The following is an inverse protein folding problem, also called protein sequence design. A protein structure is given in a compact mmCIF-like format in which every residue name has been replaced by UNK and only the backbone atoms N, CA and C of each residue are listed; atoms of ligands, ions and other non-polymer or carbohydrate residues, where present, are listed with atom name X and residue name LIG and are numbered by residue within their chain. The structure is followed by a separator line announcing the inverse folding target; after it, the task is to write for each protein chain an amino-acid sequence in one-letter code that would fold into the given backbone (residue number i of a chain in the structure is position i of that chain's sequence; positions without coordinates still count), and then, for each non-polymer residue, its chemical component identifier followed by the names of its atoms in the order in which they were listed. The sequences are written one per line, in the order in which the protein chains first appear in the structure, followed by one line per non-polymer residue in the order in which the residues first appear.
data_IF_080900875296
#
_entry.id   IF_080900875296
#
_cell.length_a   1.000
_cell.length_b   1.000
_cell.length_c   1.000
_cell.angle_alpha   90.00
_cell.angle_beta   90.00
_cell.angle_gamma   90.00
#
_symmetry.space_group_name_H-M   'P 1'
#
loop_
_entity.id
_entity.type
_entity.pdbx_description
1 polymer ?
#
# COMPACT_ATOMS: atom_id res chain seq x y z
N UNK A 1 4.00 25.47 44.26
CA UNK A 1 3.35 25.01 42.94
C UNK A 1 4.32 25.80 41.90
N UNK A 2 4.98 24.59 41.40
CA UNK A 2 5.49 24.25 40.17
C UNK A 2 4.78 23.48 39.40
N UNK A 3 5.08 23.26 38.14
CA UNK A 3 4.18 22.50 37.36
C UNK A 3 5.52 21.24 36.91
N UNK A 4 4.79 19.93 36.67
CA UNK A 4 5.13 18.62 36.40
C UNK A 4 3.71 18.53 35.67
N UNK A 5 4.07 18.93 34.16
CA UNK A 5 4.15 19.09 32.97
C UNK A 5 4.72 17.32 32.84
N UNK A 6 3.72 16.63 31.81
CA UNK A 6 3.79 15.36 30.92
C UNK A 6 4.46 14.18 31.66
N UNK A 7 3.37 13.32 32.28
CA UNK A 7 3.22 12.08 31.97
C UNK A 7 3.30 11.76 30.33
N UNK A 8 4.05 11.46 30.10
CA UNK A 8 4.28 10.89 28.16
C UNK A 8 3.73 10.09 28.57
N UNK A 9 2.76 9.84 27.78
CA UNK A 9 1.57 8.57 27.64
C UNK A 9 2.23 7.81 27.10
N UNK A 10 2.76 6.44 27.84
CA UNK A 10 2.90 5.13 27.11
C UNK A 10 4.17 4.82 26.19
N UNK A 11 4.84 3.94 26.13
CA UNK A 11 5.39 3.20 25.52
C UNK A 11 5.08 3.10 24.08
N UNK A 12 4.31 3.82 23.08
CA UNK A 12 3.70 3.04 22.07
C UNK A 12 4.68 2.65 20.95
N UNK A 13 4.44 1.09 21.00
CA UNK A 13 5.40 0.28 19.67
C UNK A 13 5.13 0.70 18.65
N UNK A 14 4.09 1.28 18.77
CA UNK A 14 3.17 2.26 17.09
C UNK A 14 3.31 2.98 16.54
N UNK A 15 4.14 4.08 15.84
CA UNK A 15 3.93 5.52 15.43
C UNK A 15 2.95 5.00 13.75
N UNK A 16 2.03 6.74 14.22
CA UNK A 16 1.36 7.08 13.05
C UNK A 16 2.17 7.53 12.12
N UNK A 17 2.81 6.80 10.81
CA UNK A 17 3.35 7.69 10.07
C UNK A 17 2.27 8.75 9.21
N UNK A 18 1.85 7.78 8.72
CA UNK A 18 0.73 8.85 7.62
C UNK A 18 -1.00 8.77 8.15
N UNK A 19 -1.82 9.38 7.71
CA UNK A 19 -3.18 9.15 7.67
C UNK A 19 -4.21 9.96 6.60
N UNK A 20 -5.31 9.52 5.95
CA UNK A 20 -6.06 10.17 5.16
C UNK A 20 -7.43 9.02 5.01
N UNK A 21 -8.13 9.68 4.26
CA UNK A 21 -9.73 9.09 3.73
C UNK A 21 -9.35 8.22 2.35
N UNK A 22 -9.97 7.19 2.52
CA UNK A 22 -10.38 6.74 0.93
C UNK A 22 -11.61 7.35 0.14
N UNK A 23 -11.79 6.97 -0.42
CA UNK A 23 -13.36 7.74 -1.36
C UNK A 23 -14.33 7.01 -1.08
N UNK A 24 -14.58 6.61 0.08
CA UNK A 24 -15.60 6.31 0.57
C UNK A 24 -15.79 6.71 2.58
N UNK A 25 -14.46 7.77 2.57
CA UNK A 25 -13.83 7.95 4.01
C UNK A 25 -13.98 7.27 5.26
N UNK A 26 -13.54 5.83 4.54
CA UNK A 26 -12.88 4.90 5.38
C UNK A 26 -11.96 5.70 5.56
N UNK A 27 -11.33 5.89 7.25
CA UNK A 27 -10.16 6.81 7.51
C UNK A 27 -8.87 5.21 7.72
N UNK A 28 -8.23 5.44 6.72
CA UNK A 28 -6.74 5.23 6.56
C UNK A 28 -5.80 5.21 7.50
N UNK A 29 -4.48 4.24 8.03
CA UNK A 29 -3.28 4.59 8.33
C UNK A 29 -2.40 4.09 7.94
N UNK A 30 -1.17 4.52 7.38
CA UNK A 30 0.11 3.72 7.66
C UNK A 30 0.77 3.79 9.22
N UNK A 31 1.09 2.58 9.72
CA UNK A 31 1.86 2.37 10.78
C UNK A 31 3.02 2.23 10.97
N UNK A 32 4.33 2.34 11.71
CA UNK A 32 5.30 2.00 11.91
C UNK A 32 5.00 0.83 12.95
N UNK A 33 5.23 -0.21 13.32
CA UNK A 33 4.85 -0.89 14.01
C UNK A 33 6.41 -1.57 14.75
N UNK A 34 7.04 -0.85 15.70
CA UNK A 34 8.44 -0.90 15.92
C UNK A 34 8.71 -2.60 16.91
N UNK A 35 7.75 -2.96 17.39
CA UNK A 35 7.91 -4.33 18.38
C UNK A 35 7.64 -5.65 16.95
N UNK A 36 7.02 -5.57 15.99
CA UNK A 36 7.40 -6.46 14.66
C UNK A 36 8.60 -6.11 13.24
N UNK A 37 8.97 -4.88 13.78
CA UNK A 37 9.74 -4.04 12.70
C UNK A 37 8.84 -4.02 11.21
N UNK A 38 7.64 -3.55 11.37
CA UNK A 38 6.78 -3.42 9.98
C UNK A 38 6.33 -2.32 10.12
N UNK A 39 5.81 -2.17 8.43
CA UNK A 39 5.16 -0.82 8.30
C UNK A 39 3.76 -1.43 7.51
N UNK A 40 2.25 -1.21 8.79
CA UNK A 40 1.14 -1.88 8.39
C UNK A 40 0.31 -1.13 8.09
N UNK A 41 -0.44 -1.02 6.99
CA UNK A 41 -1.87 -0.65 6.58
C UNK A 41 -2.88 -1.06 7.38
N UNK A 42 -3.56 -0.24 7.88
CA UNK A 42 -4.83 -0.40 9.09
C UNK A 42 -6.35 0.74 8.65
N UNK A 43 -7.33 0.49 9.10
CA UNK A 43 -8.24 1.36 9.31
C UNK A 43 -8.26 1.62 10.60
N UNK A 44 -9.55 2.24 11.48
CA UNK A 44 -9.67 2.22 12.53
C UNK A 44 -9.80 1.01 13.48
N UNK A 45 -10.37 -0.37 12.61
CA UNK A 45 -11.35 -1.09 13.00
C UNK A 45 -10.38 -2.65 13.08
N UNK A 46 -9.53 -2.58 11.72
CA UNK A 46 -8.82 -3.71 11.37
C UNK A 46 -7.40 -3.65 10.60
N UNK A 47 -6.71 -4.30 11.05
CA UNK A 47 -5.41 -4.58 10.26
C UNK A 47 -5.79 -4.64 8.77
N UNK A 48 -4.87 -4.24 7.99
CA UNK A 48 -5.58 -4.66 6.29
C UNK A 48 -3.90 -4.81 5.56
N UNK A 49 -2.68 -4.96 5.81
CA UNK A 49 -1.81 -5.45 5.37
C UNK A 49 -0.25 -5.12 5.56
N UNK A 50 0.49 -5.73 5.75
CA UNK A 50 2.21 -5.25 6.18
C UNK A 50 3.51 -5.52 5.08
N UNK A 51 4.35 -4.27 5.39
CA UNK A 51 5.34 -4.16 4.26
C UNK A 51 6.60 -4.35 5.86
N UNK A 52 7.54 -4.84 4.75
CA UNK A 52 8.94 -4.70 5.01
C UNK A 52 9.49 -3.14 4.75
N UNK A 53 9.28 -2.89 3.90
CA UNK A 53 9.97 -1.36 3.54
C UNK A 53 8.57 -0.27 3.22
N UNK A 54 9.30 0.89 3.68
CA UNK A 54 8.51 2.35 4.25
C UNK A 54 7.66 2.40 2.66
N UNK A 55 8.76 2.35 1.44
CA UNK A 55 8.37 2.65 -0.12
C UNK A 55 7.01 2.20 -0.09
N UNK A 56 7.10 0.90 -0.10
CA UNK A 56 6.33 0.04 -0.81
C UNK A 56 4.97 0.04 0.19
N UNK A 57 5.19 0.50 1.55
CA UNK A 57 3.84 0.54 2.24
C UNK A 57 3.19 2.19 1.66
N UNK A 58 4.03 3.07 1.22
CA UNK A 58 3.61 4.15 0.73
C UNK A 58 3.00 3.93 -0.49
N UNK A 59 3.14 3.16 -1.34
CA UNK A 59 2.77 2.86 -3.01
C UNK A 59 1.32 2.46 -2.61
N UNK A 60 1.58 1.49 -1.77
CA UNK A 60 0.22 0.89 -1.34
C UNK A 60 -0.81 1.71 -0.55
N UNK A 61 -0.39 2.33 -0.02
CA UNK A 61 -1.32 3.57 1.26
C UNK A 61 -1.74 4.50 -0.18
N UNK A 62 -1.22 4.88 -0.69
CA UNK A 62 -1.55 6.02 -1.92
C UNK A 62 -2.63 5.38 -2.43
N UNK A 63 -2.22 3.99 -3.36
CA UNK A 63 -3.53 3.17 -4.13
C UNK A 63 -4.57 3.13 -3.76
N UNK A 64 -4.38 2.67 -2.47
CA UNK A 64 -5.34 2.22 -1.95
C UNK A 64 -6.51 3.73 -1.00
N UNK A 65 -6.11 5.12 -1.51
CA UNK A 65 -6.62 6.24 -0.74
C UNK A 65 -7.61 6.65 -2.05
N UNK A 66 -7.21 5.81 -3.34
CA UNK A 66 -7.31 6.38 -4.63
C UNK A 66 -8.21 5.30 -5.35
N UNK A 67 -8.58 4.10 -4.55
CA UNK A 67 -9.27 3.17 -4.47
C UNK A 67 -10.54 2.38 -4.24
N UNK A 68 -11.64 2.30 -5.12
CA UNK A 68 -12.86 1.78 -5.09
C UNK A 68 -13.07 0.28 -4.73
N UNK A 69 -13.73 0.21 -3.50
CA UNK A 69 -13.64 -1.44 -2.84
C UNK A 69 -13.74 -1.71 -1.49
N UNK A 70 -13.77 -3.16 -1.60
CA UNK A 70 -13.83 -3.76 -0.02
C UNK A 70 -12.00 -3.54 0.35
N UNK A 71 -11.86 -2.55 1.51
CA UNK A 71 -10.12 -2.90 1.56
C UNK A 71 -9.35 -3.45 1.69
N UNK A 72 -10.20 -4.84 2.58
CA UNK A 72 -8.94 -6.31 2.71
C UNK A 72 -8.72 -6.53 1.66
N UNK A 73 -9.38 -6.65 0.18
CA UNK A 73 -9.05 -7.55 -0.35
C UNK A 73 -8.11 -6.35 -1.72
N UNK A 74 -8.25 -5.50 -1.45
CA UNK A 74 -7.42 -4.30 -2.02
C UNK A 74 -6.47 -4.21 -1.71
N UNK A 75 -6.32 -3.98 -0.18
CA UNK A 75 -4.67 -4.26 -0.04
C UNK A 75 -3.72 -5.75 0.51
N UNK A 76 -4.70 -6.69 0.04
CA UNK A 76 -3.77 -8.49 -0.41
C UNK A 76 -3.54 -7.74 -1.67
N UNK A 77 -4.62 -7.86 -2.94
CA UNK A 77 -4.05 -7.35 -4.01
C UNK A 77 -2.86 -6.54 -4.37
N UNK A 78 -2.86 -5.17 -3.60
CA UNK A 78 -1.92 -4.66 -4.12
C UNK A 78 -0.70 -5.29 -3.16
N UNK A 79 -0.32 -5.90 -2.33
CA UNK A 79 0.82 -6.22 -1.59
C UNK A 79 1.00 -6.73 -2.71
N UNK A 80 0.29 -8.06 -3.24
CA UNK A 80 1.00 -9.31 -4.23
C UNK A 80 0.86 -8.72 -5.80
N UNK A 81 0.94 -7.48 -5.88
CA UNK A 81 1.69 -6.59 -7.20
C UNK A 81 2.22 -5.81 -6.98
N UNK A 82 2.86 -5.16 -5.58
CA UNK A 82 4.05 -4.62 -5.61
C UNK A 82 5.28 -5.67 -5.84
N UNK A 83 4.69 -6.89 -4.53
CA UNK A 83 5.56 -7.74 -4.96
C UNK A 83 6.19 -8.43 -6.56
N UNK A 84 5.49 -8.38 -7.09
CA UNK A 84 5.25 -8.47 -8.30
C UNK A 84 5.92 -8.01 -9.28
N UNK A 85 5.99 -6.15 -9.04
CA UNK A 85 6.54 -5.84 -9.69
C UNK A 85 7.66 -4.34 -8.46
N UNK A 86 8.51 -5.01 -8.68
CA UNK A 86 9.14 -4.31 -8.03
C UNK A 86 9.64 -2.68 -8.36
N UNK A 87 10.26 -1.54 -7.31
CA UNK A 87 10.52 -0.27 -8.26
C UNK A 87 11.18 -0.20 -9.08
N UNK A 88 12.32 -0.77 -8.93
CA UNK A 88 13.63 -0.53 -9.94
C UNK A 88 12.78 -0.61 -11.32
N UNK A 89 11.66 -1.26 -11.94
CA UNK A 89 11.08 -1.99 -12.85
C UNK A 89 10.74 -0.27 -13.40
N UNK A 90 10.42 0.32 -12.86
CA UNK A 90 10.30 1.86 -13.66
C UNK A 90 11.38 2.53 -13.82
N UNK A 91 12.57 1.98 -14.02
CA UNK A 91 13.50 2.93 -14.22
C UNK A 91 13.82 4.64 -13.71
N UNK A 92 13.72 5.24 -14.75
CA UNK A 92 13.82 6.58 -14.83
C UNK A 92 12.57 7.22 -14.85
N UNK A 93 11.81 6.79 -15.44
CA UNK A 93 9.94 7.16 -14.63
C UNK A 93 9.63 6.84 -13.76
N UNK A 94 10.50 7.59 -12.35
CA UNK A 94 10.40 7.82 -11.10
C UNK A 94 9.24 8.53 -10.49
N UNK A 95 8.30 8.94 -11.46
CA UNK A 95 7.54 9.81 -10.88
C UNK A 95 6.24 8.90 -10.49
N UNK A 96 5.90 9.02 -8.80
CA UNK A 96 5.43 8.09 -8.27
C UNK A 96 4.29 7.95 -8.34
N UNK A 97 3.39 9.03 -8.78
CA UNK A 97 1.63 8.85 -9.34
C UNK A 97 1.83 7.74 -10.98
N UNK A 98 3.31 7.41 -11.84
CA UNK A 98 2.95 6.66 -12.50
C UNK A 98 2.80 5.49 -12.38
N UNK A 99 3.93 4.77 -10.69
CA UNK A 99 3.51 3.40 -10.49
C UNK A 99 2.74 3.06 -9.98
N UNK A 100 1.89 4.47 -8.92
CA UNK A 100 0.73 4.21 -8.40
C UNK A 100 -0.63 3.94 -9.25
N UNK A 101 -0.56 4.30 -10.44
CA UNK A 101 -1.76 4.51 -11.59
C UNK A 101 -1.31 3.28 -12.04
N UNK A 102 -0.16 2.59 -12.16
CA UNK A 102 0.34 1.03 -12.48
C UNK A 102 -0.32 0.15 -11.48
N UNK A 103 -0.29 0.34 -10.34
CA UNK A 103 -0.79 -0.81 -9.13
C UNK A 103 -2.60 -0.65 -9.11
N UNK A 104 -2.71 0.89 -9.48
CA UNK A 104 -4.07 0.75 -9.35
C UNK A 104 -4.84 -0.10 -10.51
N UNK A 105 -4.38 0.33 -11.89
CA UNK A 105 -4.54 -0.59 -12.86
C UNK A 105 -4.61 -2.02 -12.92
N UNK A 106 -3.60 -2.81 -12.29
CA UNK A 106 -3.43 -3.53 -12.15
C UNK A 106 -3.81 -5.01 -11.16
N UNK A 107 -4.85 -4.05 -10.27
CA UNK A 107 -5.58 -4.57 -8.74
C UNK A 107 -6.64 -4.23 -9.55
N UNK A 108 -7.41 -3.50 -10.43
CA UNK A 108 -9.46 -3.13 -11.12
C UNK A 108 -8.74 -4.60 -12.05
N UNK A 109 -7.65 -4.63 -12.88
CA UNK A 109 -7.71 -5.52 -13.89
C UNK A 109 -7.73 -7.29 -13.15
N UNK A 110 -7.21 -7.25 -11.99
CA UNK A 110 -7.70 -8.54 -11.31
C UNK A 110 -8.83 -8.88 -10.77
N UNK A 111 -9.44 -7.69 -10.48
CA UNK A 111 -11.00 -7.59 -9.78
C UNK A 111 -11.55 -8.08 -10.92
N UNK A 112 -11.94 -7.63 -12.12
CA UNK A 112 -11.87 -7.68 -13.67
C UNK A 112 -12.19 -9.75 -13.77
N UNK A 113 -11.16 -10.37 -13.12
CA UNK A 113 -10.84 -11.57 -13.07
C UNK A 113 -9.23 -11.78 -14.86
N UNK A 114 -8.94 -10.73 -14.31
CA UNK A 114 -7.91 -10.73 -15.15
C UNK A 114 -6.83 -11.21 -14.29
N UNK A 115 -5.63 -11.70 -15.30
CA UNK A 115 -4.20 -11.92 -15.31
C UNK A 115 -2.84 -11.43 -16.12
N UNK A 116 -1.68 -10.79 -15.54
CA UNK A 116 -0.77 -10.57 -16.32
C UNK A 116 0.07 -11.53 -16.65
N UNK A 117 0.56 -11.48 -17.88
CA UNK A 117 1.57 -12.64 -18.71
C UNK A 117 2.17 -11.62 -19.63
N UNK A 118 3.55 -12.03 -19.65
CA UNK A 118 4.84 -11.18 -19.62
C UNK A 118 5.19 -12.03 -20.90
N UNK A 119 5.40 -11.37 -21.71
CA UNK A 119 6.05 -12.11 -23.61
C UNK A 119 6.97 -11.19 -24.04
N UNK A 120 7.41 -11.76 -24.97
CA UNK A 120 8.45 -11.03 -26.06
C UNK A 120 10.01 -11.12 -25.21
N UNK A 121 10.89 -10.20 -26.35
CA UNK A 121 12.24 -10.42 -25.85
C UNK A 121 12.45 -9.57 -24.27
N UNK A 122 13.15 -10.54 -22.96
CA UNK A 122 12.99 -10.54 -21.89
C UNK A 122 11.63 -9.69 -21.02
N UNK A 123 10.52 -10.47 -21.85
CA UNK A 123 9.00 -10.07 -21.19
C UNK A 123 8.65 -8.65 -21.36
N UNK A 124 9.55 -7.80 -21.93
CA UNK A 124 8.63 -6.32 -22.84
C UNK A 124 7.29 -6.16 -22.92
N UNK A 125 6.95 -7.25 -23.04
CA UNK A 125 5.26 -6.88 -23.26
C UNK A 125 4.61 -7.72 -21.84
N UNK A 126 3.39 -6.95 -21.47
CA UNK A 126 2.95 -7.39 -20.56
C UNK A 126 1.18 -7.30 -21.31
N UNK A 127 0.56 -8.58 -21.33
CA UNK A 127 -0.72 -8.56 -21.67
C UNK A 127 -1.52 -9.13 -20.56
N UNK A 128 -2.73 -8.62 -20.68
CA UNK A 128 -3.73 -8.91 -19.51
C UNK A 128 -4.92 -10.22 -19.73
N UNK A 129 -4.78 -10.86 -19.62
CA UNK A 129 -5.46 -12.27 -20.37
C UNK A 129 -6.84 -12.74 -18.77
N UNK A 130 -7.83 -13.22 -19.54
CA UNK A 130 -9.06 -13.77 -18.47
C UNK A 130 -7.76 -15.29 -17.67
N UNK A 131 -8.40 -15.09 -16.11
CA UNK A 131 -7.49 -16.09 -15.41
C UNK A 131 -8.02 -17.17 -15.74
#
# INVERSE_FOLDING_TARGET
MSTASEKASVNSTQETLRSSYNCYGTRLFLIFDAKARLYRLATRWYWLSSFDSIWDACDAFEALELMEGNEQQLARTLKAEIKRVPRHVFGSARNGMGRINYLINSVERRMQGLRPVRCGSKGSVERWIPA
#
